data_IF_237854785484
#
_entry.id   IF_237854785484
#
_cell.length_a   1.000
_cell.length_b   1.000
_cell.length_c   1.000
_cell.angle_alpha   90.00
_cell.angle_beta   90.00
_cell.angle_gamma   90.00
#
_symmetry.space_group_name_H-M   'P 1'
#
loop_
_entity.id
_entity.type
_entity.pdbx_description
1 polymer ?
#
# COMPACT_ATOMS: atom_id res chain seq x y z
N UNK A 1 16.48 7.52 9.75
CA UNK A 1 15.69 7.49 9.50
C UNK A 1 14.83 8.75 10.28
N UNK A 2 14.81 9.10 11.11
CA UNK A 2 13.95 10.39 12.02
C UNK A 2 14.36 11.75 11.57
N UNK A 3 16.01 11.44 11.65
CA UNK A 3 16.62 12.62 10.55
C UNK A 3 15.80 12.98 9.31
N UNK A 4 16.12 11.77 8.48
CA UNK A 4 16.05 12.10 7.04
C UNK A 4 14.05 12.34 7.38
N UNK A 5 12.85 11.55 8.00
CA UNK A 5 11.58 12.00 8.33
C UNK A 5 11.93 13.21 8.55
N UNK A 6 12.07 13.81 9.21
CA UNK A 6 12.18 15.75 9.70
C UNK A 6 12.72 16.23 9.01
N UNK A 7 13.90 15.92 8.07
CA UNK A 7 14.42 16.94 7.11
C UNK A 7 13.73 16.95 6.18
N UNK A 8 12.48 15.56 5.61
CA UNK A 8 11.58 15.80 4.34
C UNK A 8 10.74 16.89 4.92
N UNK A 9 10.11 16.37 6.26
CA UNK A 9 9.57 17.69 6.59
C UNK A 9 9.48 19.08 6.66
N UNK A 10 10.84 19.19 6.99
CA UNK A 10 11.06 20.78 7.20
C UNK A 10 11.62 20.57 5.97
N UNK A 11 11.61 20.38 4.68
CA UNK A 11 11.97 20.71 3.45
C UNK A 11 10.51 21.34 2.88
N UNK A 12 9.72 20.36 2.45
CA UNK A 12 8.68 20.70 2.25
C UNK A 12 7.80 21.68 3.12
N UNK A 13 7.56 22.13 4.52
CA UNK A 13 7.08 22.85 5.04
C UNK A 13 8.07 24.37 4.63
N UNK A 14 8.58 24.06 4.29
CA UNK A 14 9.68 25.57 4.40
C UNK A 14 9.51 25.83 2.25
N UNK A 15 9.35 24.94 1.26
CA UNK A 15 9.60 24.90 0.08
C UNK A 15 8.11 25.40 -0.42
N UNK A 16 7.03 25.03 0.42
CA UNK A 16 5.87 24.95 -0.15
C UNK A 16 4.86 25.86 1.01
N UNK A 17 5.05 26.60 1.90
CA UNK A 17 4.18 27.04 2.98
C UNK A 17 2.37 27.42 2.27
N UNK A 18 1.54 26.03 2.83
CA UNK A 18 0.07 26.52 2.58
C UNK A 18 -0.79 26.44 3.69
N UNK A 19 -1.87 26.72 3.64
CA UNK A 19 -2.68 26.47 4.79
C UNK A 19 -3.09 25.02 5.68
N UNK A 20 -2.80 24.38 4.09
CA UNK A 20 -2.84 22.40 4.95
C UNK A 20 -1.25 22.24 5.36
N UNK A 21 -0.60 22.81 5.07
CA UNK A 21 0.74 22.36 4.93
C UNK A 21 1.12 21.32 6.20
N UNK A 22 0.86 21.74 7.69
CA UNK A 22 0.88 20.91 8.68
C UNK A 22 0.15 19.20 8.58
N UNK A 23 -1.11 19.21 7.73
CA UNK A 23 -1.50 17.82 7.43
C UNK A 23 -1.08 17.52 6.21
N UNK A 24 -1.43 18.43 5.31
CA UNK A 24 -0.37 17.53 3.90
C UNK A 24 0.86 16.91 4.24
N UNK A 25 1.97 17.63 4.92
CA UNK A 25 3.11 17.24 4.82
C UNK A 25 3.21 16.63 5.91
N UNK A 26 3.01 16.73 7.29
CA UNK A 26 3.19 15.47 8.04
C UNK A 26 2.32 14.61 8.23
N UNK A 27 0.83 14.63 7.65
CA UNK A 27 0.33 13.43 7.20
C UNK A 27 0.77 12.61 6.51
N UNK A 28 1.21 12.78 5.51
CA UNK A 28 1.79 12.03 4.04
C UNK A 28 3.29 11.71 5.21
N UNK A 29 3.87 12.28 5.17
CA UNK A 29 5.20 11.58 6.08
C UNK A 29 5.03 10.44 6.97
N UNK A 30 3.80 10.81 8.18
CA UNK A 30 3.79 10.01 9.52
C UNK A 30 3.07 8.55 8.53
N UNK A 31 2.28 8.69 7.11
CA UNK A 31 1.88 7.67 6.27
C UNK A 31 2.76 6.89 5.93
N UNK A 32 3.97 7.77 4.98
CA UNK A 32 5.46 6.70 4.61
C UNK A 32 6.03 5.64 5.86
N UNK A 33 5.84 6.72 6.65
CA UNK A 33 6.38 5.94 7.74
C UNK A 33 6.27 5.23 8.80
N UNK A 34 4.73 4.85 8.92
CA UNK A 34 3.90 3.85 9.31
C UNK A 34 3.81 2.74 8.59
N UNK A 35 3.75 2.99 6.85
CA UNK A 35 4.40 1.80 5.78
C UNK A 35 5.33 0.80 5.99
N UNK A 36 6.34 2.04 6.44
CA UNK A 36 7.57 1.45 6.35
C UNK A 36 7.72 0.49 7.49
N UNK A 37 7.18 0.83 8.81
CA UNK A 37 7.33 0.16 9.96
C UNK A 37 6.16 -1.41 9.95
N UNK A 38 5.18 -0.99 9.15
CA UNK A 38 4.35 -2.65 9.03
C UNK A 38 5.35 -3.56 7.91
N UNK A 39 5.94 -2.84 6.83
CA UNK A 39 6.99 -3.63 6.06
C UNK A 39 8.02 -4.20 7.28
N UNK A 40 8.55 -3.47 8.30
CA UNK A 40 9.40 -4.31 8.98
C UNK A 40 9.06 -5.41 10.19
N UNK A 41 7.69 -4.67 10.36
CA UNK A 41 7.08 -6.20 11.26
C UNK A 41 6.52 -7.15 10.31
N UNK A 42 6.25 -7.55 9.19
CA UNK A 42 6.42 -8.62 8.11
C UNK A 42 7.57 -8.89 7.94
N UNK A 43 8.53 -8.61 8.01
CA UNK A 43 10.09 -8.83 8.43
C UNK A 43 10.09 -10.09 9.06
N UNK A 44 9.99 -8.85 10.45
CA UNK A 44 10.21 -9.83 11.85
C UNK A 44 9.50 -11.12 11.89
N UNK A 45 7.75 -11.10 11.56
CA UNK A 45 7.17 -12.21 11.44
C UNK A 45 7.66 -13.82 11.02
N UNK A 46 7.85 -13.04 9.18
CA UNK A 46 8.76 -13.59 8.39
C UNK A 46 10.39 -14.28 9.31
N UNK A 47 10.90 -13.41 9.72
CA UNK A 47 12.21 -14.05 10.78
C UNK A 47 11.40 -15.17 11.94
N UNK A 48 10.61 -15.21 11.89
CA UNK A 48 10.16 -15.63 13.40
C UNK A 48 9.15 -16.76 13.02
N UNK A 49 8.40 -16.87 11.86
CA UNK A 49 8.28 -18.70 10.81
C UNK A 49 9.19 -19.12 10.28
N UNK A 50 10.37 -18.52 9.86
CA UNK A 50 11.96 -19.08 9.35
C UNK A 50 12.26 -20.06 11.59
N UNK A 51 12.51 -18.97 12.27
CA UNK A 51 12.87 -19.81 13.78
C UNK A 51 12.26 -20.96 14.33
N UNK A 52 10.48 -20.58 14.30
CA UNK A 52 9.42 -21.31 14.87
C UNK A 52 9.50 -22.72 14.11
N UNK A 53 9.45 -22.58 12.92
CA UNK A 53 9.52 -24.27 12.17
C UNK A 53 10.43 -24.60 12.34
N UNK A 54 12.16 -24.21 12.25
CA UNK A 54 13.16 -24.54 12.75
C UNK A 54 13.43 -25.42 13.87
N UNK A 55 12.37 -24.61 14.89
CA UNK A 55 12.31 -25.27 15.92
C UNK A 55 11.43 -26.78 16.22
N UNK A 56 9.92 -26.18 15.39
CA UNK A 56 9.34 -27.73 15.17
C UNK A 56 10.40 -29.06 14.77
N UNK A 57 11.09 -28.64 13.67
CA UNK A 57 11.94 -29.84 12.79
C UNK A 57 12.51 -30.55 13.81
N UNK A 58 13.15 -29.62 14.87
CA UNK A 58 14.59 -29.99 15.75
C UNK A 58 13.36 -31.45 16.85
N UNK A 59 12.56 -30.58 17.23
CA UNK A 59 11.31 -31.44 18.29
C UNK A 59 11.00 -32.30 17.92
N UNK A 60 10.26 -32.89 16.23
CA UNK A 60 10.33 -34.21 15.71
C UNK A 60 11.46 -34.59 15.44
N UNK A 61 12.60 -34.39 15.15
CA UNK A 61 13.79 -35.06 14.93
C UNK A 61 14.52 -36.12 16.05
N UNK A 62 14.23 -35.34 17.58
CA UNK A 62 14.64 -36.07 18.58
C UNK A 62 14.06 -35.41 19.57
N UNK A 63 13.53 -36.53 20.35
CA UNK A 63 12.81 -36.29 21.87
C UNK A 63 13.81 -35.36 23.23
N UNK A 64 13.26 -34.91 23.40
CA UNK A 64 13.48 -33.72 24.66
C UNK A 64 14.70 -32.66 23.27
N UNK A 65 14.71 -32.20 22.74
CA UNK A 65 15.27 -31.65 21.89
C UNK A 65 14.87 -30.21 22.31
N UNK A 66 13.67 -30.27 22.42
CA UNK A 66 13.10 -28.74 22.68
C UNK A 66 12.67 -28.33 23.88
N UNK A 67 12.75 -27.54 24.89
CA UNK A 67 11.58 -27.22 26.11
C UNK A 67 10.31 -26.86 26.04
N UNK A 68 9.58 -27.41 26.56
CA UNK A 68 7.81 -26.74 26.45
C UNK A 68 8.07 -25.07 26.88
N UNK A 69 8.96 -24.50 27.49
CA UNK A 69 8.97 -23.12 27.95
C UNK A 69 9.40 -22.36 26.86
N UNK A 70 10.54 -22.74 25.90
CA UNK A 70 11.12 -22.43 24.46
C UNK A 70 9.94 -22.55 23.29
N UNK A 71 9.11 -23.38 23.75
CA UNK A 71 8.07 -23.15 22.81
C UNK A 71 6.74 -22.10 23.02
N UNK A 72 6.80 -22.03 24.51
CA UNK A 72 5.70 -20.99 24.70
C UNK A 72 6.48 -19.87 24.40
N UNK A 73 7.86 -19.59 24.71
CA UNK A 73 8.23 -18.29 24.53
C UNK A 73 8.21 -17.67 23.14
N UNK A 74 8.24 -18.49 22.11
CA UNK A 74 8.35 -18.57 20.84
C UNK A 74 6.40 -17.99 20.18
N UNK A 75 5.65 -18.73 20.72
CA UNK A 75 4.19 -18.17 20.61
C UNK A 75 4.03 -16.91 21.41
N UNK A 76 4.46 -16.22 22.96
CA UNK A 76 4.49 -15.28 23.04
C UNK A 76 4.89 -14.32 22.43
N UNK A 77 6.02 -14.25 21.87
CA UNK A 77 7.04 -13.25 20.71
C UNK A 77 5.99 -13.03 19.43
N UNK A 78 5.46 -14.17 18.99
CA UNK A 78 4.51 -13.92 17.86
C UNK A 78 3.42 -13.13 18.27
N UNK A 79 3.06 -13.50 19.62
CA UNK A 79 1.66 -12.69 20.02
C UNK A 79 2.07 -10.68 20.36
N UNK A 80 3.31 -10.80 20.77
CA UNK A 80 3.79 -9.30 21.09
C UNK A 80 3.93 -8.53 19.53
N UNK A 81 4.09 -9.07 18.86
CA UNK A 81 4.56 -8.58 16.83
C UNK A 81 3.33 -8.42 16.34
N UNK A 82 2.02 -9.61 16.76
CA UNK A 82 0.87 -9.56 16.05
C UNK A 82 0.22 -8.68 16.52
N UNK A 83 0.16 -8.57 17.71
CA UNK A 83 -0.90 -7.15 18.34
C UNK A 83 -0.03 -6.03 18.31
N UNK A 84 1.25 -5.43 17.79
CA UNK A 84 1.92 -4.21 17.64
C UNK A 84 1.37 -4.27 15.65
N UNK A 85 1.02 -4.90 15.26
CA UNK A 85 0.87 -5.05 14.02
C UNK A 85 -0.76 -4.71 13.75
N UNK A 86 -1.36 -5.54 14.21
CA UNK A 86 -2.63 -5.38 14.39
C UNK A 86 -3.39 -3.85 14.66
N UNK A 87 -2.49 -3.53 15.78
CA UNK A 87 -2.60 -2.38 16.64
C UNK A 87 -3.39 -1.10 15.61
N UNK A 88 -1.29 -1.17 14.61
CA UNK A 88 -0.94 -0.35 13.96
C UNK A 88 -1.79 -0.47 12.74
N UNK A 89 -2.14 -1.49 12.34
CA UNK A 89 -3.17 -1.51 11.08
C UNK A 89 -4.37 -0.95 11.07
N UNK A 90 -5.34 -1.33 12.52
CA UNK A 90 -6.41 -0.49 12.66
C UNK A 90 -5.88 1.08 12.95
N UNK A 91 -4.66 2.06 13.34
CA UNK A 91 -4.54 3.11 13.66
C UNK A 91 -4.68 3.85 12.07
N UNK A 92 -3.91 2.82 11.69
CA UNK A 92 -3.03 3.37 10.14
C UNK A 92 -4.17 3.60 9.00
N UNK A 93 -5.66 2.85 8.78
CA UNK A 93 -6.90 2.79 8.70
C UNK A 93 -7.78 4.00 9.26
N UNK A 94 -7.36 4.08 10.21
CA UNK A 94 -8.19 5.41 10.67
C UNK A 94 -7.67 6.79 10.45
N UNK A 95 -6.17 6.76 10.68
CA UNK A 95 -5.35 7.91 9.81
C UNK A 95 -5.85 8.34 8.25
N UNK A 96 -5.54 7.33 7.38
CA UNK A 96 -5.61 7.47 6.25
C UNK A 96 -6.77 7.89 5.92
N UNK A 97 -7.85 7.48 6.44
CA UNK A 97 -9.48 7.66 6.66
C UNK A 97 -9.73 9.04 7.15
N UNK A 98 -8.87 9.82 8.28
CA UNK A 98 -8.87 10.84 8.39
C UNK A 98 -8.18 12.14 7.18
N UNK A 99 -7.57 11.48 7.04
CA UNK A 99 -6.11 12.16 5.91
C UNK A 99 -7.29 12.31 4.55
N UNK A 100 -8.04 11.86 3.94
CA UNK A 100 -8.75 11.41 2.99
C UNK A 100 -9.48 12.68 2.90
N UNK A 101 -10.20 12.63 4.28
CA UNK A 101 -11.02 13.55 4.25
C UNK A 101 -11.12 15.03 4.60
N UNK A 102 -9.59 15.38 5.06
CA UNK A 102 -8.88 16.43 5.10
C UNK A 102 -8.44 16.88 3.82
N UNK A 103 -8.29 15.83 2.72
CA UNK A 103 -7.82 16.56 1.83
C UNK A 103 -9.12 17.03 0.63
N UNK A 104 -9.83 16.22 0.80
CA UNK A 104 -11.90 16.35 0.18
C UNK A 104 -11.62 17.22 0.91
N UNK A 105 -11.56 18.06 1.91
CA UNK A 105 -12.17 19.09 2.48
C UNK A 105 -11.40 20.27 1.85
N UNK A 106 -10.12 20.55 1.65
CA UNK A 106 -9.15 21.32 0.94
C UNK A 106 -9.24 21.24 -0.66
N UNK A 107 -9.87 20.44 -1.61
CA UNK A 107 -10.00 20.28 -2.61
C UNK A 107 -11.50 20.76 -2.64
N UNK A 108 -12.64 20.53 -2.17
CA UNK A 108 -13.85 21.06 -2.66
C UNK A 108 -13.52 22.01 -2.13
N UNK A 109 -13.19 23.07 -0.74
CA UNK A 109 -13.18 24.55 -0.74
C UNK A 109 -12.80 25.34 -1.67
N UNK A 110 -11.98 24.33 -2.32
CA UNK A 110 -10.92 24.96 -3.67
C UNK A 110 -11.80 25.37 -5.12
N UNK A 111 -12.43 24.41 -5.28
CA UNK A 111 -13.86 24.53 -6.76
C UNK A 111 -14.79 25.37 -5.81
N UNK A 112 -15.14 25.52 -4.94
CA UNK A 112 -16.71 26.23 -3.98
C UNK A 112 -16.12 27.63 -3.85
N UNK A 113 -14.35 27.89 -4.34
CA UNK A 113 -13.99 29.66 -4.66
C UNK A 113 -14.37 30.34 -5.82
N UNK A 114 -14.08 28.57 -6.72
CA UNK A 114 -14.70 29.07 -8.35
C UNK A 114 -15.56 28.84 -8.78
N UNK A 115 -16.97 28.62 -7.82
CA UNK A 115 -18.21 28.09 -8.16
C UNK A 115 -18.59 28.95 -8.77
N UNK A 116 -18.64 30.32 -9.48
CA UNK A 116 -19.20 31.11 -9.92
C UNK A 116 -19.25 30.92 -11.46
N UNK A 117 -17.66 30.57 -11.25
CA UNK A 117 -16.99 30.07 -13.08
C UNK A 117 -17.66 28.63 -13.57
N UNK A 118 -17.60 27.40 -12.25
CA UNK A 118 -17.84 26.26 -12.87
C UNK A 118 -19.54 25.98 -12.42
N UNK A 119 -20.24 26.29 -11.97
CA UNK A 119 -21.66 25.94 -11.88
C UNK A 119 -22.33 25.73 -13.37
N UNK A 120 -21.93 26.29 -14.46
CA UNK A 120 -22.61 26.27 -15.59
C UNK A 120 -21.85 25.14 -16.20
N UNK A 121 -21.06 24.14 -15.81
CA UNK A 121 -20.39 22.97 -16.27
C UNK A 121 -21.91 21.82 -15.84
N UNK A 122 -22.20 21.31 -16.88
CA UNK A 122 -23.16 20.03 -16.80
C UNK A 122 -23.02 18.78 -15.38
N UNK A 123 -23.52 19.10 -14.40
CA UNK A 123 -23.59 18.25 -12.99
C UNK A 123 -22.07 18.36 -12.09
N UNK A 124 -21.95 20.18 -12.43
CA UNK A 124 -20.46 20.78 -11.33
C UNK A 124 -20.57 20.24 -9.58
N UNK A 125 -22.30 20.50 -9.25
CA UNK A 125 -22.42 19.88 -8.01
C UNK A 125 -21.79 18.97 -7.32
N UNK A 126 -22.25 17.28 -8.41
CA UNK A 126 -21.57 16.42 -8.16
C UNK A 126 -20.50 16.28 -8.29
N UNK A 127 -20.16 16.16 -9.50
CA UNK A 127 -18.26 16.70 -9.75
C UNK A 127 -17.63 16.85 -8.31
N UNK A 128 -17.83 17.74 -8.32
CA UNK A 128 -17.57 18.75 -6.59
C UNK A 128 -17.16 17.90 -5.42
N UNK A 129 -18.25 16.83 -5.17
CA UNK A 129 -18.70 16.86 -4.34
C UNK A 129 -18.26 14.38 -4.82
N UNK A 130 -18.31 14.23 -5.53
CA UNK A 130 -17.89 12.73 -5.99
C UNK A 130 -16.73 12.47 -6.08
N UNK A 131 -16.18 13.19 -7.35
CA UNK A 131 -15.07 13.50 -8.17
C UNK A 131 -14.17 14.04 -6.77
N UNK A 132 -14.21 14.79 -6.42
CA UNK A 132 -13.40 15.04 -5.29
C UNK A 132 -13.09 13.87 -4.22
N UNK A 133 -14.05 13.45 -3.86
CA UNK A 133 -14.03 12.14 -3.16
C UNK A 133 -13.11 10.89 -3.67
N UNK A 134 -13.57 10.51 -4.83
CA UNK A 134 -12.68 9.81 -5.57
C UNK A 134 -11.75 9.90 -5.87
N UNK A 135 -10.82 10.95 -6.12
CA UNK A 135 -9.83 11.87 -6.47
C UNK A 135 -8.64 11.31 -5.26
N UNK A 136 -9.35 11.82 -4.17
CA UNK A 136 -8.41 12.09 -2.81
C UNK A 136 -8.36 10.34 -2.05
N UNK A 137 -9.48 9.34 -2.29
CA UNK A 137 -9.06 8.04 -2.32
C UNK A 137 -8.50 7.44 -3.32
N UNK A 138 -8.40 7.57 -4.51
CA UNK A 138 -7.54 6.59 -5.43
C UNK A 138 -6.03 7.06 -5.57
N UNK A 139 -5.65 8.62 -5.44
CA UNK A 139 -4.68 9.00 -5.11
C UNK A 139 -3.61 8.33 -3.73
N UNK A 140 -4.44 8.40 -2.61
CA UNK A 140 -3.82 8.05 -1.97
C UNK A 140 -3.60 5.98 -1.72
N UNK A 141 -4.86 5.80 -2.51
CA UNK A 141 -4.68 4.23 -2.09
C UNK A 141 -3.27 3.59 -3.44
N UNK A 142 -3.60 3.95 -4.30
CA UNK A 142 -2.23 3.83 -5.50
C UNK A 142 -0.93 4.62 -4.55
N UNK A 143 -0.90 5.48 -3.72
CA UNK A 143 0.07 6.32 -3.41
C UNK A 143 0.48 5.59 -2.22
N UNK A 144 -0.30 4.96 -1.26
CA UNK A 144 0.48 3.63 0.14
C UNK A 144 0.93 2.76 -0.90
N UNK A 145 -0.13 2.05 -1.39
CA UNK A 145 0.27 0.45 -2.14
C UNK A 145 1.75 0.20 -2.80
N UNK A 146 1.98 1.65 -3.68
CA UNK A 146 2.74 2.10 -4.25
C UNK A 146 4.15 1.73 -3.45
N UNK A 147 4.45 2.82 -2.46
CA UNK A 147 5.46 2.57 -1.36
C UNK A 147 5.32 1.62 -0.69
N UNK A 148 4.46 0.90 -0.27
CA UNK A 148 4.55 -0.36 0.48
C UNK A 148 4.92 -1.36 -0.61
N UNK A 149 4.58 -1.75 -1.77
CA UNK A 149 5.19 -2.33 -2.73
C UNK A 149 7.12 -2.42 -2.70
N UNK A 150 7.27 -1.08 -2.86
CA UNK A 150 9.06 -0.73 -3.44
C UNK A 150 9.50 -0.83 -1.93
N UNK A 151 9.33 -0.40 -0.53
CA UNK A 151 9.96 -0.56 1.04
C UNK A 151 9.43 -2.33 0.40
N UNK A 152 8.52 -3.19 0.83
CA UNK A 152 8.81 -4.63 0.63
C UNK A 152 9.96 -4.98 -0.53
N UNK A 153 9.76 -4.54 -1.46
CA UNK A 153 10.93 -5.51 -2.51
C UNK A 153 12.35 -5.11 -1.78
N UNK A 154 12.57 -3.44 -1.28
CA UNK A 154 13.50 -3.88 -0.57
C UNK A 154 14.05 -4.19 0.80
N UNK A 155 12.84 -4.29 1.35
CA UNK A 155 13.68 -5.20 2.56
C UNK A 155 13.32 -6.80 2.59
N UNK A 156 12.56 -7.21 1.46
CA UNK A 156 12.60 -9.06 1.01
C UNK A 156 13.74 -9.39 -0.01
N UNK A 157 14.20 -8.44 -0.44
CA UNK A 157 14.92 -8.36 -1.52
C UNK A 157 16.38 -9.09 -1.13
N UNK A 158 17.01 -8.57 -0.26
CA UNK A 158 18.25 -9.14 1.01
C UNK A 158 17.71 -10.26 1.61
N UNK A 159 16.96 -10.54 2.13
CA UNK A 159 16.52 -11.69 2.49
C UNK A 159 16.33 -13.12 1.38
N UNK A 160 16.00 -12.73 0.72
CA UNK A 160 15.41 -13.88 -0.62
C UNK A 160 16.95 -13.78 -1.22
N UNK A 161 18.22 -13.09 -1.27
CA UNK A 161 19.36 -13.18 -1.22
C UNK A 161 20.35 -14.20 -0.59
N UNK A 162 20.09 -13.88 0.98
CA UNK A 162 20.61 -14.81 1.62
C UNK A 162 20.34 -16.22 1.34
N UNK A 163 18.76 -16.01 1.27
CA UNK A 163 18.05 -17.52 1.05
C UNK A 163 18.57 -18.18 0.31
N UNK A 164 18.63 -17.54 -1.10
CA UNK A 164 19.25 -18.14 -2.61
C UNK A 164 20.58 -19.35 -2.20
N UNK A 165 21.18 -19.24 -1.58
CA UNK A 165 22.47 -19.86 -1.11
C UNK A 165 21.90 -21.43 -1.13
N UNK A 166 20.99 -21.84 -0.57
CA UNK A 166 20.26 -23.17 -0.21
C UNK A 166 19.46 -23.72 -1.92
N UNK A 167 19.19 -22.80 -2.81
CA UNK A 167 18.83 -22.47 -4.24
C UNK A 167 19.81 -22.64 -5.35
N UNK A 168 20.79 -23.27 -5.46
CA UNK A 168 21.97 -22.86 -6.58
C UNK A 168 21.77 -23.45 -8.06
N UNK A 169 20.62 -24.05 -8.39
CA UNK A 169 20.35 -24.76 -9.55
C UNK A 169 18.83 -24.34 -10.31
N UNK A 170 18.56 -24.09 -11.22
CA UNK A 170 17.45 -24.04 -12.15
C UNK A 170 17.22 -24.75 -12.53
N UNK A 171 16.02 -25.83 -12.81
CA UNK A 171 15.77 -27.03 -13.50
C UNK A 171 15.82 -26.68 -15.07
N UNK A 172 15.53 -25.83 -15.19
CA UNK A 172 16.27 -25.56 -16.80
C UNK A 172 17.34 -24.90 -17.77
N UNK A 173 17.89 -23.82 -16.58
CA UNK A 173 18.76 -22.66 -16.91
C UNK A 173 19.83 -23.63 -16.32
N UNK A 174 20.41 -24.29 -15.08
CA UNK A 174 21.48 -24.42 -14.63
C UNK A 174 21.88 -24.03 -13.08
N UNK A 175 23.45 -23.74 -12.87
CA UNK A 175 23.66 -22.83 -11.39
C UNK A 175 23.31 -21.37 -11.85
N UNK A 176 22.71 -20.82 -11.32
CA UNK A 176 22.52 -19.55 -11.48
C UNK A 176 22.92 -18.81 -9.86
N UNK A 177 23.64 -17.99 -9.82
CA UNK A 177 24.13 -17.34 -8.21
C UNK A 177 23.00 -16.70 -8.15
N UNK A 178 21.87 -16.70 -7.01
CA UNK A 178 20.87 -15.67 -6.50
C UNK A 178 19.52 -15.81 -7.27
N UNK A 179 19.68 -17.38 -7.49
CA UNK A 179 18.64 -17.63 -8.60
C UNK A 179 17.06 -17.14 -8.59
N UNK A 180 17.00 -17.15 -6.81
CA UNK A 180 15.70 -17.21 -6.30
C UNK A 180 15.26 -15.26 -6.93
N UNK A 181 16.10 -14.35 -6.02
CA UNK A 181 15.94 -12.89 -6.70
C UNK A 181 15.65 -12.71 -7.99
N UNK A 182 16.35 -13.46 -9.33
CA UNK A 182 16.22 -13.21 -10.41
C UNK A 182 14.57 -13.65 -11.01
N UNK A 183 14.53 -14.75 -10.67
CA UNK A 183 13.05 -15.64 -10.80
C UNK A 183 11.74 -14.70 -10.38
N UNK A 184 12.48 -13.78 -9.13
CA UNK A 184 11.17 -13.33 -8.08
C UNK A 184 10.73 -12.15 -9.20
N UNK A 185 12.38 -11.61 -9.90
CA UNK A 185 11.91 -10.23 -10.00
C UNK A 185 11.72 -9.86 -11.42
N UNK A 186 11.89 -11.47 -12.53
CA UNK A 186 11.69 -11.64 -13.95
C UNK A 186 10.12 -12.03 -13.43
N UNK A 187 9.59 -12.74 -12.91
CA UNK A 187 8.28 -13.55 -12.49
C UNK A 187 7.35 -12.07 -12.32
N UNK A 188 8.16 -10.97 -11.63
CA UNK A 188 6.82 -10.03 -11.25
C UNK A 188 6.91 -9.18 -12.07
N UNK A 189 7.94 -8.70 -13.22
CA UNK A 189 7.49 -7.92 -13.89
C UNK A 189 6.92 -8.85 -15.23
N UNK A 190 6.75 -9.79 -15.53
CA UNK A 190 6.14 -10.45 -16.30
C UNK A 190 4.46 -10.51 -16.17
N UNK A 191 4.63 -10.73 -14.42
CA UNK A 191 2.79 -10.55 -14.33
C UNK A 191 2.35 -9.22 -14.59
N UNK A 192 2.80 -8.86 -13.92
CA UNK A 192 2.59 -7.02 -14.31
C UNK A 192 2.40 -6.46 -15.66
N UNK A 193 3.27 -7.06 -16.54
CA UNK A 193 3.06 -6.61 -17.97
C UNK A 193 2.04 -7.10 -18.18
N UNK A 194 1.91 -8.19 -18.14
CA UNK A 194 0.64 -9.40 -18.14
C UNK A 194 -0.83 -8.88 -18.18
N UNK A 195 -0.90 -8.45 -17.02
CA UNK A 195 -1.62 -7.66 -16.02
C UNK A 195 -2.48 -6.48 -16.80
N UNK A 196 -0.84 -5.66 -17.00
CA UNK A 196 -1.06 -4.08 -17.94
C UNK A 196 -1.66 -4.42 -19.34
N UNK A 197 -1.63 -5.34 -20.21
CA UNK A 197 -1.37 -5.68 -21.18
C UNK A 197 -3.18 -5.80 -21.49
N UNK A 198 -3.84 -6.67 -20.41
CA UNK A 198 -4.79 -7.55 -20.30
C UNK A 198 -5.76 -5.75 -20.15
N UNK A 199 -5.27 -5.27 -19.18
CA UNK A 199 -6.15 -4.03 -18.20
C UNK A 199 -5.94 -2.64 -19.03
N UNK A 200 -5.26 -2.88 -20.25
CA UNK A 200 -5.15 -1.47 -21.07
C UNK A 200 -6.69 -1.00 -21.69
N UNK A 201 -7.26 -2.18 -21.89
CA UNK A 201 -8.84 -2.01 -23.05
C UNK A 201 -9.91 -1.01 -21.65
N UNK A 202 -9.58 -1.64 -20.07
CA UNK A 202 -10.81 -1.31 -19.27
C UNK A 202 -11.23 -0.07 -19.19
N UNK A 203 -10.28 1.41 -19.07
CA UNK A 203 -10.82 2.30 -19.46
C UNK A 203 -11.67 3.08 -20.51
N UNK A 204 -11.16 2.11 -21.31
CA UNK A 204 -12.28 2.27 -22.64
C UNK A 204 -13.53 1.97 -23.09
N UNK A 205 -13.53 1.01 -21.89
CA UNK A 205 -14.90 0.15 -21.65
C UNK A 205 -15.96 0.80 -20.55
N UNK A 206 -14.77 0.86 -18.94
CA UNK A 206 -15.56 2.05 -18.33
C UNK A 206 -16.01 3.22 -18.97
N UNK A 207 -15.12 3.81 -20.01
CA UNK A 207 -16.04 5.21 -20.09
C UNK A 207 -17.42 4.96 -21.03
N UNK A 208 -17.21 4.01 -21.48
CA UNK A 208 -18.31 3.32 -22.46
C UNK A 208 -19.61 2.83 -21.49
N UNK A 209 -19.45 2.42 -20.74
CA UNK A 209 -20.22 2.32 -19.74
C UNK A 209 -21.08 3.59 -18.96
N UNK A 210 -19.86 4.53 -18.74
CA UNK A 210 -20.67 5.50 -18.03
C UNK A 210 -21.33 6.69 -19.42
N UNK A 211 -20.88 6.36 -20.41
CA UNK A 211 -21.94 7.01 -21.38
C UNK A 211 -23.67 6.39 -21.33
N UNK A 212 -22.92 5.20 -21.21
CA UNK A 212 -24.84 4.88 -21.70
C UNK A 212 -25.57 4.94 -20.43
N UNK A 213 -25.05 4.47 -18.92
CA UNK A 213 -25.60 5.61 -18.00
C UNK A 213 -26.08 6.41 -17.94
N UNK A 214 -25.27 7.67 -18.21
CA UNK A 214 -25.36 8.96 -18.68
C UNK A 214 -26.69 9.27 -19.67
N UNK A 215 -27.05 8.45 -20.76
CA UNK A 215 -28.08 7.98 -21.63
C UNK A 215 -29.43 8.24 -21.37
N UNK A 216 -29.00 6.81 -20.20
CA UNK A 216 -30.15 5.91 -19.16
C UNK A 216 -30.92 7.07 -18.67
N UNK A 217 -29.79 7.60 -17.44
CA UNK A 217 -30.22 8.79 -16.65
C UNK A 217 -31.20 9.91 -16.93
N UNK A 218 -30.65 10.23 -18.34
CA UNK A 218 -31.18 11.19 -19.21
C UNK A 218 -32.62 10.89 -19.57
N UNK A 219 -33.13 9.83 -20.31
CA UNK A 219 -34.50 9.16 -20.89
C UNK A 219 -35.39 9.43 -19.60
N UNK A 220 -34.58 8.63 -18.45
CA UNK A 220 -35.47 8.55 -17.06
C UNK A 220 -35.87 10.27 -16.57
N UNK A 221 -35.25 10.57 -16.58
CA UNK A 221 -35.73 12.26 -16.16
C UNK A 221 -36.62 12.82 -16.91
N UNK A 222 -36.87 12.40 -18.42
CA UNK A 222 -37.90 12.84 -19.35
C UNK A 222 -39.27 11.89 -19.15
N UNK A 223 -38.81 10.75 -18.95
CA UNK A 223 -39.91 9.90 -18.30
C UNK A 223 -40.90 10.23 -17.11
N UNK A 224 -40.02 11.52 -16.11
CA UNK A 224 -41.06 11.72 -14.98
C UNK A 224 -41.79 13.02 -15.37
N UNK A 225 -41.67 13.36 -16.10
CA UNK A 225 -41.90 14.87 -17.19
C UNK A 225 -43.49 14.61 -17.67
#
# INVERSE_FOLDING_TARGET
MLTCYAAFVAAWMILSPHKWGRWSVLGSSIIVFITWFQVQLDVMINEWFGVFYDSIQKALAAPNSITAESYYLQLLTFGKIALVAVTLAVFTRFFVSHFVFRWRTAINNHYMSLWTRVRHIEGASQRVQEDTMRFASIMEGLGVSLIDSVMTLIAFLPILWGLSVHVKELPIIGEVSQALVFVAIIWSVFGTALLALAGIKLPGLEFKNQRVEAAYRKELVYGED
#
